data_IF_533077810653
#
_entry.id   IF_533077810653
#
_cell.length_a   1.000
_cell.length_b   1.000
_cell.length_c   1.000
_cell.angle_alpha   90.00
_cell.angle_beta   90.00
_cell.angle_gamma   90.00
#
_symmetry.space_group_name_H-M   'P 1'
#
loop_
_entity.id
_entity.type
_entity.pdbx_description
1 polymer ?
#
# COMPACT_ATOMS: atom_id res chain seq x y z
N UNK A 1 -10.34 -2.71 -1.83
CA UNK A 1 -11.17 -2.16 -3.07
C UNK A 1 -11.58 -3.56 -3.87
N UNK A 2 -13.04 -3.71 -4.25
CA UNK A 2 -13.44 -4.71 -4.49
C UNK A 2 -13.96 -3.96 -6.01
N UNK A 3 -13.47 -4.71 -6.97
CA UNK A 3 -13.98 -4.34 -8.26
C UNK A 3 -14.00 -5.46 -9.13
N UNK A 4 -14.51 -5.88 -10.15
CA UNK A 4 -14.65 -6.51 -11.32
C UNK A 4 -13.58 -6.61 -12.18
N UNK A 5 -12.40 -5.81 -12.00
CA UNK A 5 -11.38 -5.44 -13.04
C UNK A 5 -10.48 -6.94 -12.75
N UNK A 6 -9.15 -6.78 -13.71
CA UNK A 6 -7.92 -7.45 -13.63
C UNK A 6 -7.16 -7.33 -12.30
N UNK A 7 -6.69 -5.83 -12.34
CA UNK A 7 -6.30 -5.22 -11.47
C UNK A 7 -7.59 -4.30 -10.49
N UNK A 8 -8.14 -4.47 -9.13
CA UNK A 8 -8.91 -4.27 -8.32
C UNK A 8 -8.74 -2.33 -8.57
N UNK A 9 -9.17 -1.87 -9.77
CA UNK A 9 -8.96 -0.37 -10.38
C UNK A 9 -10.25 0.21 -10.09
N UNK A 10 -10.23 1.19 -9.40
CA UNK A 10 -11.51 1.99 -9.09
C UNK A 10 -11.68 3.11 -10.03
N UNK A 11 -12.79 2.65 -10.43
CA UNK A 11 -13.18 3.23 -12.17
C UNK A 11 -13.43 4.89 -12.13
N UNK A 12 -13.87 5.22 -10.44
CA UNK A 12 -14.14 6.49 -10.02
C UNK A 12 -13.01 7.74 -10.30
N UNK A 13 -13.47 9.06 -10.85
CA UNK A 13 -12.54 9.81 -11.09
C UNK A 13 -11.75 10.62 -9.82
N UNK A 14 -10.83 11.33 -10.04
CA UNK A 14 -9.22 11.16 -10.96
C UNK A 14 -9.07 9.54 -11.19
N UNK A 15 -9.14 9.00 -12.13
CA UNK A 15 -8.08 8.29 -12.55
C UNK A 15 -6.63 9.01 -12.51
N UNK A 16 -6.16 8.96 -11.42
CA UNK A 16 -4.36 9.78 -10.95
C UNK A 16 -3.87 9.78 -12.59
N UNK A 17 -3.52 11.08 -13.04
CA UNK A 17 -3.09 11.11 -14.85
C UNK A 17 -2.19 11.49 -14.47
N UNK A 18 -1.11 11.20 -13.33
CA UNK A 18 0.36 10.97 -13.08
C UNK A 18 0.54 9.32 -12.95
N UNK A 19 -0.15 8.16 -12.85
CA UNK A 19 0.63 6.96 -12.50
C UNK A 19 1.31 6.08 -13.49
N UNK A 20 1.43 7.18 -14.69
CA UNK A 20 2.30 6.41 -15.52
C UNK A 20 3.53 7.49 -16.22
N UNK A 21 5.06 7.21 -15.99
CA UNK A 21 5.91 8.17 -16.29
C UNK A 21 6.85 7.38 -17.88
N UNK A 22 7.12 7.99 -18.73
CA UNK A 22 7.83 7.56 -19.61
C UNK A 22 8.79 8.64 -19.79
N UNK A 23 10.06 8.20 -19.64
CA UNK A 23 11.27 9.17 -20.17
C UNK A 23 10.98 10.33 -19.16
N UNK A 24 10.48 10.67 -17.75
CA UNK A 24 10.24 11.90 -16.96
C UNK A 24 9.36 12.69 -17.63
N UNK A 25 8.50 11.94 -18.46
CA UNK A 25 6.85 12.70 -18.61
C UNK A 25 5.52 11.73 -18.63
N UNK A 26 4.53 12.43 -17.73
CA UNK A 26 3.72 12.01 -17.30
C UNK A 26 3.00 11.53 -19.31
N UNK A 27 2.55 10.00 -19.19
CA UNK A 27 1.44 9.46 -20.28
C UNK A 27 0.21 9.85 -19.99
N UNK A 28 -0.25 10.56 -20.82
CA UNK A 28 -1.88 10.89 -20.54
C UNK A 28 -2.74 10.15 -21.37
N UNK A 29 -3.73 9.95 -20.29
CA UNK A 29 -4.69 8.99 -20.68
C UNK A 29 -4.28 7.69 -20.49
N UNK A 30 -3.07 7.21 -19.45
CA UNK A 30 -2.33 5.91 -19.60
C UNK A 30 -3.54 4.56 -19.06
N UNK A 31 -3.22 4.07 -19.52
CA UNK A 31 -3.97 2.50 -18.25
C UNK A 31 -2.98 2.22 -18.16
N UNK A 32 -2.60 1.55 -16.86
CA UNK A 32 -1.53 1.14 -15.37
C UNK A 32 -1.69 -0.62 -15.99
N UNK A 33 -3.32 -1.29 -16.53
CA UNK A 33 -2.75 -2.30 -16.86
C UNK A 33 -2.48 -2.74 -18.04
N UNK A 34 -2.24 -2.24 -18.79
CA UNK A 34 -1.86 -2.16 -20.34
C UNK A 34 -0.24 -1.36 -20.43
N UNK A 35 0.02 -0.07 -19.65
CA UNK A 35 1.51 0.01 -19.60
C UNK A 35 2.79 -0.65 -19.11
N UNK A 36 1.77 -1.51 -17.99
CA UNK A 36 2.91 -2.63 -17.46
C UNK A 36 3.23 -3.61 -18.22
N UNK A 37 2.67 -3.90 -18.98
CA UNK A 37 2.68 -4.88 -20.33
C UNK A 37 4.40 -4.37 -21.38
N UNK A 38 4.26 -3.49 -20.88
CA UNK A 38 5.33 -2.77 -21.73
C UNK A 38 6.60 -2.93 -20.80
N UNK A 39 6.69 -3.39 -19.62
CA UNK A 39 7.73 -3.01 -18.40
C UNK A 39 8.60 -4.13 -18.79
N UNK A 40 10.30 -3.97 -18.99
CA UNK A 40 11.45 -4.60 -19.05
C UNK A 40 12.21 -4.36 -17.30
N UNK A 41 13.19 -4.57 -17.62
CA UNK A 41 14.10 -4.62 -16.43
C UNK A 41 14.70 -3.34 -15.97
N UNK A 42 14.32 -2.48 -16.53
CA UNK A 42 14.71 -1.05 -16.08
C UNK A 42 13.67 -0.38 -15.34
N UNK A 43 12.63 -0.96 -15.88
CA UNK A 43 11.25 -0.29 -15.59
C UNK A 43 10.51 -0.49 -13.75
N UNK A 44 9.99 0.39 -13.60
CA UNK A 44 9.45 0.64 -12.09
C UNK A 44 8.32 0.83 -11.66
N UNK A 45 7.83 -0.03 -10.94
CA UNK A 45 6.70 0.15 -10.25
C UNK A 45 6.72 0.33 -8.69
N UNK A 46 5.76 1.45 -8.40
CA UNK A 46 5.84 2.26 -7.12
C UNK A 46 4.22 2.08 -6.73
N UNK A 47 4.13 1.36 -5.21
CA UNK A 47 3.15 0.58 -4.80
C UNK A 47 2.86 1.02 -3.40
N UNK A 48 1.78 1.44 -2.17
CA UNK A 48 1.87 0.98 -1.22
C UNK A 48 1.26 -0.27 -1.15
N UNK A 49 1.67 -0.36 0.46
CA UNK A 49 1.57 -1.59 1.27
C UNK A 49 0.40 -1.51 2.71
N UNK A 50 -0.68 -2.14 2.61
CA UNK A 50 -0.92 -2.62 4.13
C UNK A 50 -0.15 -2.92 5.30
N UNK A 51 0.81 -3.25 5.23
CA UNK A 51 1.78 -4.38 6.55
C UNK A 51 2.77 -3.90 5.98
N UNK A 52 3.88 -3.57 6.90
CA UNK A 52 5.71 -3.91 6.77
C UNK A 52 5.83 -4.50 8.37
N UNK A 53 7.29 -4.95 7.93
CA UNK A 53 7.86 -6.15 9.35
C UNK A 53 9.58 -5.50 9.35
N UNK A 54 9.67 -5.17 10.75
CA UNK A 54 11.16 -5.51 11.01
C UNK A 54 12.20 -5.95 9.92
N UNK A 55 12.09 -6.95 9.47
CA UNK A 55 13.11 -7.59 8.53
C UNK A 55 12.82 -6.85 6.93
N UNK A 56 11.82 -5.82 6.78
CA UNK A 56 11.59 -5.12 6.00
C UNK A 56 10.75 -5.74 4.76
N UNK A 57 9.79 -6.56 5.03
CA UNK A 57 8.87 -7.20 4.35
C UNK A 57 7.62 -6.48 4.52
N UNK A 58 7.42 -6.42 2.93
CA UNK A 58 6.14 -5.62 2.61
C UNK A 58 4.60 -6.36 2.46
N UNK A 59 3.21 -6.32 2.99
CA UNK A 59 2.39 -6.70 3.26
C UNK A 59 1.18 -6.28 2.34
N UNK A 60 0.35 -6.69 1.62
CA UNK A 60 -0.47 -6.61 0.68
C UNK A 60 -1.97 -6.57 1.36
N UNK A 61 -2.77 -6.69 1.52
CA UNK A 61 -4.08 -6.65 2.11
C UNK A 61 -5.05 -6.99 0.62
N UNK A 62 -5.32 -8.12 0.58
CA UNK A 62 -6.60 -8.19 -0.42
C UNK A 62 -7.90 -8.81 0.13
N UNK A 63 -8.87 -8.54 -0.15
CA UNK A 63 -10.39 -8.95 -0.28
C UNK A 63 -10.87 -9.48 -1.14
N UNK A 64 -10.45 -9.58 -2.82
CA UNK A 64 -10.51 -9.92 -3.83
C UNK A 64 -10.15 -11.44 -4.36
N UNK A 65 -10.89 -11.93 -4.99
CA UNK A 65 -10.26 -13.40 -5.93
C UNK A 65 -9.00 -13.27 -6.23
N UNK A 66 -8.70 -12.23 -7.25
CA UNK A 66 -7.36 -12.42 -7.86
C UNK A 66 -5.81 -11.30 -7.55
N UNK A 67 -5.81 -11.55 -6.42
CA UNK A 67 -4.78 -10.82 -5.97
C UNK A 67 -4.88 -9.44 -5.87
N UNK A 68 -5.31 -8.96 -6.20
CA UNK A 68 -5.43 -7.21 -6.39
C UNK A 68 -4.42 -6.77 -7.25
N UNK A 69 -4.18 -5.33 -7.35
CA UNK A 69 -3.03 -4.96 -8.21
C UNK A 69 -2.05 -5.23 -8.48
N UNK A 70 -1.29 -5.98 -6.99
CA UNK A 70 -0.26 -6.43 -6.97
C UNK A 70 -0.26 -7.60 -7.91
N UNK A 71 -1.20 -8.62 -7.75
CA UNK A 71 -1.23 -9.70 -8.18
C UNK A 71 -1.42 -9.92 -9.49
N UNK A 72 -2.16 -8.27 -10.36
CA UNK A 72 -2.08 -7.80 -11.60
C UNK A 72 -0.51 -7.95 -12.24
N UNK A 73 0.20 -6.94 -11.18
CA UNK A 73 1.28 -6.89 -11.57
C UNK A 73 2.98 -8.01 -11.49
N UNK A 74 2.92 -8.73 -10.67
CA UNK A 74 3.34 -10.31 -10.23
C UNK A 74 3.66 -10.44 -11.54
N UNK A 75 2.79 -11.13 -12.22
CA UNK A 75 3.39 -11.58 -13.10
C UNK A 75 3.74 -11.05 -14.63
N UNK A 76 4.03 -9.65 -14.20
CA UNK A 76 4.53 -9.40 -15.46
C UNK A 76 6.22 -8.58 -14.95
N UNK A 77 6.30 -8.21 -13.58
CA UNK A 77 7.36 -7.59 -13.32
C UNK A 77 8.29 -8.99 -12.77
N UNK A 78 8.11 -9.83 -12.16
CA UNK A 78 8.60 -10.97 -11.74
C UNK A 78 9.91 -11.33 -12.85
N UNK A 79 9.11 -12.24 -13.92
CA UNK A 79 9.94 -12.69 -14.85
C UNK A 79 10.64 -11.99 -15.74
N UNK A 80 10.45 -10.39 -15.95
CA UNK A 80 10.94 -9.76 -16.60
C UNK A 80 12.19 -9.03 -15.87
N UNK A 81 12.65 -8.90 -14.78
CA UNK A 81 13.29 -8.23 -14.18
C UNK A 81 12.94 -7.25 -13.18
N UNK A 82 11.68 -6.61 -13.83
CA UNK A 82 11.18 -5.34 -13.48
C UNK A 82 11.55 -5.05 -11.80
N UNK A 83 11.62 -3.52 -11.52
CA UNK A 83 11.84 -2.68 -10.00
C UNK A 83 10.25 -2.96 -9.59
N UNK A 84 10.06 -3.02 -8.23
CA UNK A 84 8.97 -2.38 -7.50
C UNK A 84 9.31 -2.39 -6.07
N UNK A 85 9.19 -1.36 -6.00
CA UNK A 85 9.29 -0.37 -4.62
C UNK A 85 8.04 -0.24 -4.30
N UNK A 86 8.13 -0.55 -3.15
CA UNK A 86 6.73 -0.40 -1.99
C UNK A 86 7.10 0.80 -0.70
N UNK A 87 6.98 1.79 -1.04
CA UNK A 87 6.06 3.33 -0.19
C UNK A 87 5.31 2.63 1.02
N UNK A 88 5.61 2.05 2.25
CA UNK A 88 4.57 2.17 3.20
C UNK A 88 5.00 2.94 4.73
N UNK A 89 3.92 3.47 4.74
CA UNK A 89 4.44 4.47 6.15
C UNK A 89 4.30 3.18 7.80
N UNK A 90 5.06 3.65 8.66
CA UNK A 90 5.43 3.18 9.96
C UNK A 90 4.18 3.14 10.41
N UNK A 91 2.65 3.37 10.21
CA UNK A 91 2.06 3.30 11.15
C UNK A 91 1.34 2.02 10.71
N UNK A 92 1.53 1.35 9.55
CA UNK A 92 1.75 -0.06 8.99
C UNK A 92 2.29 -1.07 9.66
N UNK A 93 3.45 -0.99 11.06
CA UNK A 93 4.12 -2.30 11.22
C UNK A 93 3.72 -3.12 11.86
N UNK A 94 3.81 -3.93 11.68
CA UNK A 94 3.37 -5.55 11.97
C UNK A 94 4.37 -6.31 12.62
N UNK A 95 3.77 -7.08 13.42
CA UNK A 95 5.42 -8.20 14.25
C UNK A 95 5.66 -9.19 13.31
N UNK A 96 5.03 -9.59 12.08
CA UNK A 96 5.97 -10.38 11.35
C UNK A 96 4.91 -10.29 9.76
N UNK A 97 5.02 -10.32 8.85
CA UNK A 97 3.92 -10.11 7.83
C UNK A 97 4.06 -11.62 7.11
N UNK A 98 5.13 -12.33 7.13
CA UNK A 98 4.85 -13.83 7.05
C UNK A 98 3.87 -14.60 8.08
N UNK A 99 4.43 -14.40 9.68
CA UNK A 99 2.92 -14.26 9.94
C UNK A 99 1.43 -14.67 9.81
N UNK A 100 1.56 -13.21 9.46
CA UNK A 100 0.03 -12.50 9.21
C UNK A 100 -0.24 -13.11 7.76
N UNK A 101 0.22 -13.94 6.92
CA UNK A 101 -0.38 -14.43 5.72
C UNK A 101 -0.41 -15.97 6.06
N UNK A 102 0.03 -16.83 6.95
CA UNK A 102 -0.30 -17.98 7.44
C UNK A 102 -1.92 -17.95 8.14
N UNK A 103 -1.95 -16.96 8.66
CA UNK A 103 -3.52 -16.67 9.49
C UNK A 103 -4.26 -15.87 8.80
N UNK A 104 -4.69 -15.92 7.07
CA UNK A 104 -5.29 -14.86 6.81
C UNK A 104 -5.72 -15.26 5.67
N UNK A 105 -6.91 -14.99 4.44
CA UNK A 105 -7.27 -15.56 3.52
C UNK A 105 -8.91 -15.13 3.35
N UNK A 106 -9.57 -15.24 2.22
CA UNK A 106 -10.77 -14.91 2.17
C UNK A 106 -11.54 -16.10 2.25
N UNK A 107 -11.16 -17.05 2.28
CA UNK A 107 -11.45 -18.41 3.14
C UNK A 107 -11.20 -19.10 4.17
N UNK A 108 -10.14 -18.00 4.67
CA UNK A 108 -9.51 -18.63 5.84
C UNK A 108 -10.93 -18.16 7.28
N UNK A 109 -11.28 -17.73 7.04
CA UNK A 109 -12.31 -17.10 8.86
C UNK A 109 -13.72 -17.72 9.03
N UNK A 110 -13.74 -17.60 9.94
CA UNK A 110 -15.44 -18.70 10.37
C UNK A 110 -16.15 -17.36 10.70
N UNK A 111 -14.68 -15.98 11.41
CA UNK A 111 -16.05 -14.72 11.87
C UNK A 111 -15.18 -13.92 11.32
N UNK A 112 -15.97 -12.73 10.70
CA UNK A 112 -14.78 -11.49 10.42
C UNK A 112 -16.40 -10.24 10.83
N UNK A 113 -15.06 -9.14 11.38
CA UNK A 113 -15.47 -7.79 11.53
C UNK A 113 -15.73 -6.45 10.47
N UNK A 114 -15.71 -7.17 9.21
CA UNK A 114 -15.79 -6.72 7.55
C UNK A 114 -15.69 -7.92 6.74
N UNK A 115 -15.09 -7.35 5.56
CA UNK A 115 -14.75 -8.37 4.50
C UNK A 115 -13.41 -8.83 4.96
N UNK A 116 -13.18 -10.82 4.97
CA UNK A 116 -12.48 -11.35 5.12
C UNK A 116 -11.22 -11.29 4.05
N UNK A 117 -9.71 -11.37 4.26
CA UNK A 117 -9.03 -10.88 3.50
C UNK A 117 -7.69 -11.83 3.70
N UNK A 118 -6.55 -11.56 3.10
CA UNK A 118 -5.49 -12.09 2.88
C UNK A 118 -4.09 -11.14 2.91
N UNK A 119 -3.71 -10.58 3.82
CA UNK A 119 -1.69 -10.55 3.58
C UNK A 119 -1.39 -11.60 2.29
N UNK A 120 -0.70 -10.73 1.66
CA UNK A 120 0.12 -11.48 0.47
C UNK A 120 1.84 -10.90 1.00
N UNK A 121 2.78 -11.58 1.26
CA UNK A 121 3.98 -10.98 1.19
C UNK A 121 4.45 -10.75 0.09
N UNK A 122 5.32 -9.46 0.14
CA UNK A 122 5.96 -8.90 -1.09
C UNK A 122 7.33 -9.55 -1.22
N UNK A 123 7.94 -10.54 -1.78
CA UNK A 123 9.29 -10.90 -1.28
C UNK A 123 10.42 -10.16 -2.08
N UNK A 124 10.01 -10.07 -3.56
CA UNK A 124 10.94 -8.94 -4.05
C UNK A 124 10.94 -7.26 -4.27
N UNK A 125 10.29 -6.96 -3.34
CA UNK A 125 9.73 -5.07 -3.51
C UNK A 125 10.93 -4.65 -2.71
N UNK A 126 11.44 -3.36 -3.24
CA UNK A 126 12.36 -2.48 -2.58
C UNK A 126 11.56 -1.68 -1.81
N UNK A 127 11.26 -1.86 -0.07
CA UNK A 127 10.67 -1.32 1.34
C UNK A 127 10.94 0.05 1.02
N UNK A 128 10.92 1.03 0.94
CA UNK A 128 10.69 2.78 1.53
C UNK A 128 9.86 2.48 2.62
N UNK A 129 10.16 2.99 3.84
CA UNK A 129 9.34 3.71 5.21
C UNK A 129 9.89 5.37 5.19
N UNK A 130 9.38 5.78 5.94
CA UNK A 130 9.99 7.46 6.41
C UNK A 130 11.24 7.21 6.75
N UNK A 131 11.58 6.00 7.48
CA UNK A 131 12.99 6.19 7.64
C UNK A 131 13.92 5.59 6.31
N UNK A 132 13.71 5.18 5.07
CA UNK A 132 14.78 5.04 4.19
C UNK A 132 14.19 6.81 3.25
N UNK A 133 13.21 7.06 3.44
CA UNK A 133 12.69 8.66 2.93
C UNK A 133 13.60 9.42 3.08
N UNK A 134 13.66 9.64 4.59
CA UNK A 134 14.73 11.00 5.21
C UNK A 134 16.01 10.16 5.18
N UNK A 135 16.30 8.94 4.88
CA UNK A 135 17.52 8.73 4.77
C UNK A 135 18.07 9.23 3.50
N UNK A 136 17.14 8.98 1.85
CA UNK A 136 17.24 9.19 0.85
C UNK A 136 17.27 10.53 0.65
N UNK A 137 16.22 11.35 1.01
CA UNK A 137 15.91 12.74 0.76
C UNK A 137 16.54 13.93 1.40
N UNK A 138 16.86 13.26 2.46
CA UNK A 138 17.89 14.59 3.40
C UNK A 138 19.31 13.92 4.31
N UNK A 139 19.44 12.99 3.81
CA UNK A 139 20.74 12.31 4.28
C UNK A 139 21.16 12.24 5.30
N UNK A 140 19.80 12.06 6.52
CA UNK A 140 19.57 12.05 8.09
C UNK A 140 19.10 10.59 8.21
N UNK A 141 19.86 10.25 9.37
CA UNK A 141 19.18 8.93 10.18
C UNK A 141 18.04 9.23 10.73
N UNK A 142 16.88 8.29 10.72
CA UNK A 142 15.36 8.50 11.07
C UNK A 142 15.37 6.97 12.33
N UNK A 143 14.48 7.20 13.61
CA UNK A 143 14.20 5.74 13.78
C UNK A 143 12.78 6.60 14.10
N UNK A 144 12.29 5.24 14.57
CA UNK A 144 10.87 4.71 15.20
C UNK A 144 10.69 5.01 16.07
N UNK A 145 10.15 5.84 16.76
CA UNK A 145 9.42 6.25 18.52
C UNK A 145 8.52 5.75 18.86
N UNK A 146 7.31 6.17 18.18
CA UNK A 146 5.88 5.80 18.58
C UNK A 146 4.84 5.79 17.28
N UNK A 147 3.79 5.34 17.29
CA UNK A 147 2.70 5.12 16.38
C UNK A 147 1.43 5.36 16.66
N UNK A 148 0.43 6.06 16.45
CA UNK A 148 -0.84 6.04 16.65
C UNK A 148 -1.10 7.51 17.65
N UNK A 149 -1.77 7.92 17.91
CA UNK A 149 -2.42 8.95 18.57
C UNK A 149 -4.03 8.85 18.59
N UNK A 150 -4.56 9.88 19.53
CA UNK A 150 -6.34 10.54 19.19
C UNK A 150 -6.48 11.96 18.75
N UNK A 151 -7.20 12.50 18.60
CA UNK A 151 -7.72 13.65 17.98
C UNK A 151 -7.23 13.92 16.61
N UNK A 152 -7.20 13.04 15.52
CA UNK A 152 -6.51 12.98 14.27
C UNK A 152 -5.22 13.32 13.63
N UNK A 153 -4.77 11.86 14.91
CA UNK A 153 -3.10 11.41 14.66
C UNK A 153 -3.50 9.73 14.53
N UNK A 154 -4.37 9.53 14.57
CA UNK A 154 -5.10 7.71 14.78
C UNK A 154 -3.78 6.90 13.45
N UNK A 155 -3.49 7.36 12.63
CA UNK A 155 -2.79 6.77 11.44
C UNK A 155 -0.99 7.56 11.69
N UNK A 156 -0.44 8.57 12.59
CA UNK A 156 0.60 8.98 12.57
C UNK A 156 1.56 8.17 13.06
N UNK A 157 2.97 9.15 12.80
CA UNK A 157 4.29 7.92 13.49
C UNK A 157 4.99 9.42 14.18
N UNK A 158 5.23 9.08 15.20
CA UNK A 158 6.58 10.03 15.74
C UNK A 158 8.27 9.33 15.60
N UNK A 159 9.03 10.31 14.67
CA UNK A 159 10.39 9.66 14.11
C UNK A 159 11.56 10.80 15.24
N UNK A 160 12.81 10.21 15.59
CA UNK A 160 13.38 11.28 16.04
C UNK A 160 14.35 10.79 14.57
N UNK A 161 15.31 12.01 14.76
CA UNK A 161 16.35 12.43 13.28
C UNK A 161 17.32 12.90 13.85
N UNK A 162 18.74 12.71 13.13
CA UNK A 162 19.52 12.42 13.76
C UNK A 162 20.73 12.99 12.18
N UNK A 163 21.62 14.00 12.17
CA UNK A 163 22.48 14.57 11.47
C UNK A 163 23.34 15.63 11.39
N UNK A 164 24.02 16.11 10.70
CA UNK A 164 24.65 17.44 10.38
C UNK A 164 23.32 18.50 10.75
N UNK A 165 23.23 19.82 10.69
CA UNK A 165 22.62 20.75 10.92
C UNK A 165 21.54 21.25 9.79
N UNK A 166 22.67 21.29 8.73
CA UNK A 166 21.71 21.36 7.36
C UNK A 166 21.09 20.52 7.04
N UNK A 167 21.50 19.17 7.20
CA UNK A 167 20.69 17.89 6.54
C UNK A 167 19.40 17.49 7.79
N UNK A 168 19.65 18.05 8.79
CA UNK A 168 18.20 18.04 9.96
C UNK A 168 17.24 19.04 9.21
N UNK A 169 17.58 20.26 8.90
CA UNK A 169 17.03 21.29 8.73
C UNK A 169 16.15 20.84 7.30
N UNK A 170 16.75 20.31 6.55
CA UNK A 170 16.48 19.95 5.11
C UNK A 170 15.02 19.24 5.43
N UNK A 171 15.40 17.96 6.32
CA UNK A 171 14.35 17.05 6.65
C UNK A 171 12.78 17.56 7.14
N UNK A 172 13.58 18.56 8.32
CA UNK A 172 11.98 19.16 8.33
C UNK A 172 11.00 20.16 7.32
N UNK A 173 12.18 20.92 6.57
CA UNK A 173 11.59 21.43 5.46
C UNK A 173 10.45 20.32 4.43
N UNK A 174 10.93 19.37 4.40
CA UNK A 174 10.39 17.74 3.85
C UNK A 174 9.23 17.57 3.50
N UNK A 175 9.47 17.35 5.52
CA UNK A 175 8.38 17.25 6.15
C UNK A 175 7.26 17.66 6.55
N UNK A 176 7.29 19.33 6.66
CA UNK A 176 6.40 20.15 6.39
C UNK A 176 6.18 20.68 5.20
N UNK A 177 6.56 20.83 4.07
CA UNK A 177 5.78 20.71 3.05
C UNK A 177 4.96 19.48 2.46
N UNK A 178 4.92 17.92 3.18
CA UNK A 178 3.88 17.19 2.86
C UNK A 178 2.67 17.34 4.29
N UNK A 179 2.96 18.11 5.52
CA UNK A 179 2.26 18.15 6.12
C UNK A 179 0.72 19.12 5.47
N UNK A 180 -0.84 18.40 6.07
CA UNK A 180 -1.47 18.64 5.82
C UNK A 180 -2.07 18.17 4.34
N UNK A 181 -1.72 17.46 3.48
CA UNK A 181 -1.77 16.71 2.28
C UNK A 181 -3.43 16.55 2.41
N UNK A 182 -4.42 16.49 1.74
CA UNK A 182 -6.12 15.89 1.70
C UNK A 182 -5.75 14.89 1.69
N UNK A 183 -6.57 14.19 2.79
CA UNK A 183 -6.70 12.85 2.78
C UNK A 183 -6.97 12.17 1.12
N UNK A 184 -6.58 10.65 1.28
CA UNK A 184 -6.56 9.80 0.05
C UNK A 184 -8.23 9.22 0.22
N UNK A 185 -8.87 9.94 -0.96
CA UNK A 185 -10.33 9.62 -0.96
C UNK A 185 -10.74 8.56 -1.98
N UNK A 186 -12.13 7.89 -1.33
CA UNK A 186 -12.62 7.12 -2.65
C UNK A 186 -14.16 7.70 -3.02
N UNK A 187 -14.24 7.51 -4.43
CA UNK A 187 -15.35 8.00 -5.46
C UNK A 187 -16.57 7.82 -4.61
N UNK A 188 -16.39 6.51 -4.07
CA UNK A 188 -17.25 5.56 -3.54
C UNK A 188 -17.11 4.76 -2.59
N UNK A 189 -17.02 4.63 -1.48
CA UNK A 189 -17.16 3.61 -0.44
C UNK A 189 -17.71 2.48 -1.03
N UNK A 190 -16.91 1.48 -1.11
CA UNK A 190 -17.69 -0.07 -0.78
C UNK A 190 -17.39 -0.55 0.23
N UNK A 191 -18.87 -0.20 0.73
CA UNK A 191 -18.64 -1.42 2.48
C UNK A 191 -19.94 -2.69 2.43
N UNK A 192 -19.52 -3.75 2.66
CA UNK A 192 -20.02 -4.47 3.27
C UNK A 192 -20.65 -3.44 4.62
N UNK A 193 -22.18 -3.95 4.51
CA UNK A 193 -23.06 -3.54 5.73
C UNK A 193 -22.38 -3.87 7.00
N UNK A 194 -23.11 -3.49 8.59
CA UNK A 194 -22.01 -4.10 9.76
C UNK A 194 -21.94 -5.69 9.62
N UNK A 195 -21.26 -6.19 9.84
CA UNK A 195 -21.07 -7.97 10.25
C UNK A 195 -21.86 -7.91 11.00
N UNK A 196 -22.41 -7.66 11.99
CA UNK A 196 -24.08 -7.53 12.78
C UNK A 196 -24.90 -8.36 11.86
N UNK A 197 -25.06 -7.92 10.67
CA UNK A 197 -26.00 -8.21 9.86
C UNK A 197 -25.90 -9.28 9.10
N UNK A 198 -24.85 -9.89 9.16
CA UNK A 198 -24.16 -11.20 8.81
C UNK A 198 -23.88 -11.90 9.61
N UNK A 199 -24.38 -11.80 10.75
CA UNK A 199 -24.03 -12.56 12.22
C UNK A 199 -22.61 -12.64 12.55
N UNK A 200 -21.52 -12.20 12.15
CA UNK A 200 -20.41 -12.42 11.52
C UNK A 200 -19.82 -13.33 10.92
N UNK A 201 -20.58 -13.62 9.89
CA UNK A 201 -20.30 -14.27 9.38
C UNK A 201 -19.24 -14.17 7.92
N UNK A 202 -18.00 -15.12 7.96
CA UNK A 202 -17.36 -13.90 6.76
C UNK A 202 -17.46 -14.34 5.72
N UNK A 203 -17.97 -15.72 5.14
CA UNK A 203 -18.40 -16.10 4.00
C UNK A 203 -19.46 -15.30 3.44
N UNK A 204 -20.61 -15.00 4.59
CA UNK A 204 -21.57 -14.66 4.21
C UNK A 204 -21.41 -12.83 3.88
N UNK A 205 -20.64 -12.21 4.00
CA UNK A 205 -19.98 -11.15 4.32
C UNK A 205 -19.14 -11.47 2.95
N UNK A 206 -18.15 -12.41 2.23
CA UNK A 206 -17.11 -12.20 1.33
C UNK A 206 -18.36 -12.62 0.25
N UNK A 207 -19.60 -13.39 0.19
CA UNK A 207 -20.83 -13.41 -0.83
C UNK A 207 -21.28 -12.11 -1.38
N UNK A 208 -21.35 -11.16 -0.59
CA UNK A 208 -21.88 -9.85 -0.99
C UNK A 208 -20.95 -9.25 -2.38
N UNK A 209 -20.01 -9.43 -2.55
CA UNK A 209 -19.00 -9.21 -3.56
C UNK A 209 -19.53 -9.49 -5.21
N UNK A 210 -20.33 -10.77 -4.99
CA UNK A 210 -20.52 -11.35 -6.43
C UNK A 210 -19.87 -11.88 -7.37
N UNK A 211 -18.82 -12.28 -6.58
CA UNK A 211 -17.96 -12.73 -7.45
C UNK A 211 -17.54 -14.35 -7.33
#
# INVERSE_FOLDING_TARGET
MICNGIANNHSGPPVCTWHVIRNGKPVENADSTVEILKFGPEDVMIKGANAVDSQGTAGVWVSGSKGGTIGMGWPVMTPRGSHLIQAVGLEKLVPSVVEAAQHSGIYHFKYSMGLPGRIIPVTTSKVVTEIQAFGILAGVKAYHLASGGVGGSEGCVALAIEGEEEKVEKAFEIAKSVKGEPAVTLPKPYSVSSAADFNYDAAAQYATLGI
#
